data_IF_136275910422
#
_entry.id   IF_136275910422
#
_cell.length_a   1.000
_cell.length_b   1.000
_cell.length_c   1.000
_cell.angle_alpha   90.00
_cell.angle_beta   90.00
_cell.angle_gamma   90.00
#
_symmetry.space_group_name_H-M   'P 1'
#
loop_
_entity.id
_entity.type
_entity.pdbx_description
1 polymer ?
#
# COMPACT_ATOMS: atom_id res chain seq x y z
N UNK A 1 -13.01 15.47 9.30
CA UNK A 1 -13.16 14.51 8.15
C UNK A 1 -11.98 13.98 8.68
N UNK A 2 -11.70 12.18 9.05
CA UNK A 2 -10.87 11.35 9.32
C UNK A 2 -9.98 10.87 8.34
N UNK A 3 -9.46 10.07 8.77
CA UNK A 3 -8.28 9.37 7.81
C UNK A 3 -9.05 8.81 6.81
N UNK A 4 -8.91 8.98 5.27
CA UNK A 4 -9.41 8.60 4.04
C UNK A 4 -8.07 8.18 3.35
N UNK A 5 -7.80 7.07 2.79
CA UNK A 5 -7.14 6.62 1.73
C UNK A 5 -7.52 6.92 0.51
N UNK A 6 -8.74 6.91 0.27
CA UNK A 6 -9.64 7.37 -0.88
C UNK A 6 -9.20 8.35 -0.85
N UNK A 7 -9.49 9.50 -0.13
CA UNK A 7 -9.32 10.96 -0.21
C UNK A 7 -7.72 11.42 0.09
N UNK A 8 -6.96 10.42 0.70
CA UNK A 8 -5.68 10.78 0.21
C UNK A 8 -5.02 10.48 -1.10
N UNK A 9 -5.65 9.80 -1.91
CA UNK A 9 -4.50 8.90 -3.08
C UNK A 9 -5.71 10.17 -4.82
N UNK A 10 -6.97 10.73 -3.88
CA UNK A 10 -7.61 11.36 -5.03
C UNK A 10 -6.73 13.02 -4.55
N UNK A 11 -6.32 13.47 -3.79
CA UNK A 11 -5.55 14.74 -3.56
C UNK A 11 -3.90 14.22 -4.43
N UNK A 12 -3.41 13.64 -3.46
CA UNK A 12 -1.74 13.65 -4.35
C UNK A 12 -1.67 12.82 -5.54
N UNK A 13 -3.08 11.90 -6.30
CA UNK A 13 -2.57 11.24 -7.28
C UNK A 13 -3.87 11.25 -8.31
N UNK A 14 -4.48 12.19 -7.98
CA UNK A 14 -6.15 12.59 -8.85
C UNK A 14 -5.66 13.38 -10.43
N UNK A 15 -6.29 14.85 -10.74
CA UNK A 15 -6.24 15.61 -11.65
C UNK A 15 -4.94 15.93 -11.98
N UNK A 16 -3.65 15.65 -10.72
CA UNK A 16 -2.23 16.42 -10.76
C UNK A 16 -1.48 15.91 -12.32
N UNK A 17 -1.84 14.51 -12.47
CA UNK A 17 -1.60 14.39 -13.78
C UNK A 17 -2.19 14.33 -15.22
N UNK A 18 -3.49 15.22 -15.30
CA UNK A 18 -4.10 15.99 -16.08
C UNK A 18 -3.79 17.31 -16.63
N UNK A 19 -2.61 18.01 -15.55
CA UNK A 19 -2.38 19.11 -15.79
C UNK A 19 -1.47 19.22 -17.34
N UNK A 20 -2.25 20.00 -18.21
CA UNK A 20 -1.08 20.37 -19.28
C UNK A 20 0.19 21.01 -19.41
N UNK A 21 -0.04 21.59 -18.39
CA UNK A 21 1.87 22.11 -18.40
C UNK A 21 2.65 21.54 -17.95
N UNK A 22 2.77 19.86 -17.53
CA UNK A 22 3.45 19.10 -17.22
C UNK A 22 3.31 18.12 -18.76
N UNK A 23 4.86 17.48 -19.09
CA UNK A 23 4.47 17.09 -20.41
C UNK A 23 4.44 15.13 -19.93
N UNK A 24 5.20 15.21 -18.14
CA UNK A 24 4.80 14.12 -17.46
C UNK A 24 5.17 14.38 -15.78
N UNK A 25 4.40 13.56 -15.15
CA UNK A 25 4.85 13.42 -13.76
C UNK A 25 4.61 12.38 -13.01
N UNK A 26 5.53 11.83 -12.17
CA UNK A 26 5.37 10.75 -11.37
C UNK A 26 5.36 10.80 -9.94
N UNK A 27 4.94 10.39 -9.03
CA UNK A 27 4.74 10.22 -7.78
C UNK A 27 6.18 8.67 -7.06
N UNK A 28 6.86 9.49 -6.77
CA UNK A 28 7.91 8.58 -6.30
C UNK A 28 8.15 7.96 -5.23
N UNK A 29 7.08 8.77 -3.91
CA UNK A 29 7.60 8.37 -2.46
C UNK A 29 6.13 8.93 -1.85
N UNK A 30 5.85 8.97 -0.88
CA UNK A 30 4.88 9.65 0.31
C UNK A 30 5.73 9.31 1.42
N UNK A 31 5.36 10.16 2.78
CA UNK A 31 5.30 9.92 3.95
C UNK A 31 3.87 10.62 4.70
N UNK A 32 3.32 9.71 5.68
CA UNK A 32 1.90 9.94 6.06
C UNK A 32 2.29 10.15 7.95
N UNK A 33 1.57 10.93 8.20
CA UNK A 33 1.55 10.89 9.61
C UNK A 33 1.21 9.32 10.30
N UNK A 34 1.99 9.51 11.21
CA UNK A 34 2.13 8.12 12.36
C UNK A 34 0.36 7.98 12.70
N UNK A 35 -0.45 9.22 13.22
CA UNK A 35 -1.87 9.42 13.34
C UNK A 35 -2.95 8.60 12.06
N UNK A 36 -1.97 9.02 10.97
CA UNK A 36 -3.05 8.28 9.79
C UNK A 36 -2.88 7.14 10.08
N UNK A 37 -1.88 6.44 9.82
CA UNK A 37 -1.28 4.82 9.72
C UNK A 37 -1.92 4.25 10.99
N UNK A 38 -1.79 4.48 11.67
CA UNK A 38 -2.15 4.13 13.22
C UNK A 38 -4.23 4.05 13.35
N UNK A 39 -4.41 4.64 11.99
CA UNK A 39 -6.08 4.63 12.19
C UNK A 39 -7.00 3.05 11.24
N UNK A 40 -5.57 2.53 10.28
CA UNK A 40 -6.00 1.54 10.21
C UNK A 40 -5.42 0.14 10.46
N UNK A 41 -6.22 -1.38 10.50
CA UNK A 41 -5.82 -1.97 11.35
C UNK A 41 -4.62 -3.12 11.08
N UNK A 42 -4.02 -2.50 9.56
CA UNK A 42 -2.86 -2.66 8.72
C UNK A 42 -2.71 -4.31 8.51
N UNK A 43 -1.93 -5.07 8.01
CA UNK A 43 -2.00 -6.52 7.75
C UNK A 43 -2.64 -7.64 8.61
N UNK A 44 -3.50 -8.14 8.58
CA UNK A 44 -3.92 -9.00 9.77
C UNK A 44 -3.02 -10.23 10.12
N UNK A 45 -1.72 -11.20 8.95
CA UNK A 45 -1.12 -11.77 9.64
C UNK A 45 0.33 -11.26 9.07
N UNK A 46 0.62 -10.21 8.35
CA UNK A 46 1.89 -9.99 7.65
C UNK A 46 2.88 -11.63 7.61
N UNK A 47 4.36 -11.03 7.42
CA UNK A 47 5.19 -11.94 7.13
C UNK A 47 5.46 -13.06 8.20
N UNK A 48 5.38 -13.02 9.38
CA UNK A 48 5.69 -13.84 10.65
C UNK A 48 4.09 -15.00 10.22
N UNK A 49 2.65 -14.46 10.38
CA UNK A 49 1.86 -15.22 10.56
C UNK A 49 1.47 -16.14 9.62
N UNK A 50 2.16 -15.39 8.18
CA UNK A 50 1.83 -16.41 6.93
C UNK A 50 2.81 -17.38 7.23
N UNK A 51 4.21 -17.30 7.84
CA UNK A 51 5.03 -18.26 8.09
C UNK A 51 4.56 -19.18 9.36
N UNK A 52 3.80 -18.78 10.28
CA UNK A 52 3.09 -19.92 11.08
C UNK A 52 2.10 -20.71 10.50
N UNK A 53 0.87 -20.05 9.53
CA UNK A 53 -0.02 -21.11 9.11
C UNK A 53 0.52 -21.90 7.93
N UNK A 54 1.62 -21.46 6.77
CA UNK A 54 2.17 -22.32 5.90
C UNK A 54 3.15 -23.57 6.26
N UNK A 55 3.81 -23.69 7.94
CA UNK A 55 5.05 -24.23 8.46
C UNK A 55 6.21 -23.60 7.57
N UNK A 56 6.48 -22.59 7.25
CA UNK A 56 7.78 -22.43 6.31
C UNK A 56 8.71 -21.34 6.71
N UNK A 57 9.96 -22.42 7.46
CA UNK A 57 10.63 -21.16 7.92
C UNK A 57 11.91 -21.28 7.05
N UNK A 58 12.80 -19.89 7.33
CA UNK A 58 14.35 -19.89 6.60
C UNK A 58 14.91 -20.08 4.97
N UNK A 59 13.34 -20.56 4.13
CA UNK A 59 13.25 -20.61 2.74
C UNK A 59 11.85 -19.64 2.39
N UNK A 60 11.66 -19.40 1.53
CA UNK A 60 10.95 -18.60 0.30
C UNK A 60 9.43 -19.51 0.09
N UNK A 61 8.77 -18.76 0.35
CA UNK A 61 7.42 -19.70 0.02
C UNK A 61 7.10 -20.42 -1.46
N UNK A 62 6.55 -21.41 -1.78
CA UNK A 62 6.17 -21.94 -2.99
C UNK A 62 4.43 -21.90 -3.32
N UNK A 63 4.17 -21.37 -4.22
CA UNK A 63 2.82 -20.91 -4.50
C UNK A 63 3.38 -21.82 -6.21
N UNK A 64 1.85 -22.02 -6.85
CA UNK A 64 1.44 -22.03 -8.24
C UNK A 64 -0.21 -21.47 -8.35
N UNK A 65 -0.40 -20.82 -9.54
CA UNK A 65 -1.76 -20.52 -9.74
C UNK A 65 -2.55 -21.29 -10.89
N UNK A 66 -3.48 -22.05 -10.49
CA UNK A 66 -4.20 -22.76 -11.73
C UNK A 66 -4.69 -22.25 -12.48
N UNK A 67 -4.32 -23.17 -14.17
CA UNK A 67 -4.40 -22.49 -15.50
C UNK A 67 -5.83 -23.38 -15.91
#
# INVERSE_FOLDING_TARGET
>A
MGPSLPVLMSTVAGNLFELGQFSGLRLMDMQVPQPFADTYPGPQFGVEGTRRLTGVYDRPLIGTIIK
#
